data_IF_216815347679
#
_entry.id   IF_216815347679
#
_cell.length_a   1.000
_cell.length_b   1.000
_cell.length_c   1.000
_cell.angle_alpha   90.00
_cell.angle_beta   90.00
_cell.angle_gamma   90.00
#
_symmetry.space_group_name_H-M   'P 1'
#
loop_
_entity.id
_entity.type
_entity.pdbx_description
1 polymer ?
#
# COMPACT_ATOMS: atom_id res chain seq x y z
N UNK A 1 -6.36 25.92 -24.92
CA UNK A 1 -6.34 27.54 -24.46
C UNK A 1 -6.29 27.43 -22.74
N UNK A 2 -4.84 27.61 -22.26
CA UNK A 2 -5.01 27.63 -21.08
C UNK A 2 -5.41 29.24 -20.50
N UNK A 3 -6.22 29.23 -19.80
CA UNK A 3 -6.61 30.78 -19.60
C UNK A 3 -5.97 31.31 -18.18
N UNK A 4 -4.52 31.68 -17.79
CA UNK A 4 -3.71 32.29 -16.93
C UNK A 4 -5.03 32.93 -15.95
N UNK A 5 -6.08 32.21 -15.38
CA UNK A 5 -7.00 33.35 -14.33
C UNK A 5 -6.00 33.70 -12.89
N UNK A 6 -4.87 34.33 -13.11
CA UNK A 6 -4.13 35.22 -12.36
C UNK A 6 -4.30 34.99 -11.10
N UNK A 7 -4.17 33.25 -10.87
CA UNK A 7 -3.69 32.82 -9.35
C UNK A 7 -3.08 33.19 -8.35
N UNK A 8 -2.03 33.82 -9.00
CA UNK A 8 -0.75 34.49 -8.54
C UNK A 8 -1.06 36.23 -8.47
N UNK A 9 -1.85 36.74 -9.39
CA UNK A 9 -1.78 37.90 -9.01
C UNK A 9 -2.25 38.50 -7.96
N UNK A 10 -1.61 39.29 -7.09
CA UNK A 10 -1.92 39.98 -5.94
C UNK A 10 -2.99 41.09 -5.92
N UNK A 11 -3.37 41.82 -6.98
CA UNK A 11 -3.91 43.30 -7.44
C UNK A 11 -5.53 42.71 -7.78
N UNK A 12 -6.06 41.22 -7.69
CA UNK A 12 -7.17 41.10 -8.36
C UNK A 12 -7.94 41.31 -7.05
N UNK A 13 -9.44 41.61 -7.52
CA UNK A 13 -10.67 41.83 -6.48
C UNK A 13 -10.77 40.81 -5.72
N UNK A 14 -10.66 39.52 -6.73
CA UNK A 14 -10.70 38.09 -5.22
C UNK A 14 -9.27 37.90 -4.66
N UNK A 15 -8.37 38.27 -4.96
CA UNK A 15 -7.43 38.14 -4.46
C UNK A 15 -7.53 38.48 -2.67
N UNK A 16 -7.87 40.27 -3.15
CA UNK A 16 -8.46 41.04 -1.85
C UNK A 16 -9.22 40.51 -1.22
N UNK A 17 -10.85 39.98 -1.52
CA UNK A 17 -11.52 39.07 -0.94
C UNK A 17 -11.13 38.20 0.31
N UNK A 18 -10.59 37.22 -0.42
CA UNK A 18 -9.91 36.26 0.35
C UNK A 18 -9.11 36.46 1.39
N UNK A 19 -7.96 37.69 0.87
CA UNK A 19 -7.37 37.97 2.29
C UNK A 19 -8.05 38.86 3.47
N UNK A 20 -9.39 39.87 2.84
CA UNK A 20 -10.27 39.95 3.88
C UNK A 20 -10.90 38.95 4.71
N UNK A 21 -11.07 37.71 4.43
CA UNK A 21 -12.09 36.44 4.70
C UNK A 21 -11.06 35.86 5.66
N UNK A 22 -9.61 35.76 5.28
CA UNK A 22 -8.18 35.20 5.94
C UNK A 22 -8.07 36.37 7.64
N UNK A 23 -8.07 37.76 7.17
CA UNK A 23 -8.10 38.76 8.01
C UNK A 23 -9.04 39.11 9.27
N UNK A 24 -10.34 38.23 9.11
CA UNK A 24 -11.83 38.45 10.07
C UNK A 24 -11.39 36.86 10.77
N UNK A 25 -10.32 36.25 10.27
CA UNK A 25 -10.18 34.53 11.22
C UNK A 25 -9.11 34.52 12.06
N UNK A 26 -8.22 35.48 12.02
CA UNK A 26 -6.73 35.62 12.67
C UNK A 26 -5.91 35.05 11.60
N UNK A 27 -5.94 35.20 10.71
CA UNK A 27 -5.04 35.75 9.28
C UNK A 27 -4.36 34.09 9.05
N UNK A 28 -5.10 33.51 8.80
CA UNK A 28 -4.55 31.95 8.69
C UNK A 28 -3.66 32.12 7.67
N UNK A 29 -2.72 30.63 7.53
CA UNK A 29 -1.97 30.73 6.25
C UNK A 29 -3.03 29.99 5.21
N UNK A 30 -2.76 31.14 4.15
CA UNK A 30 -3.64 31.22 2.87
C UNK A 30 -3.92 29.52 2.29
N UNK A 31 -2.82 28.64 2.40
CA UNK A 31 -2.97 27.13 1.92
C UNK A 31 -3.42 26.12 2.63
N UNK A 32 -4.31 26.85 3.87
CA UNK A 32 -5.11 25.52 4.38
C UNK A 32 -6.36 25.82 4.93
N UNK A 33 -7.77 24.91 5.14
CA UNK A 33 -8.64 25.29 5.62
C UNK A 33 -9.48 25.48 5.16
N UNK A 34 -9.49 24.76 3.33
CA UNK A 34 -10.14 25.07 2.45
C UNK A 34 -11.34 24.41 2.36
N UNK A 35 -12.13 23.42 2.78
CA UNK A 35 -12.97 23.09 4.11
C UNK A 35 -14.32 24.23 4.53
N UNK A 36 -13.25 25.16 5.29
CA UNK A 36 -13.84 26.20 5.90
C UNK A 36 -14.00 27.18 5.15
N UNK A 37 -13.36 27.30 4.54
CA UNK A 37 -13.44 28.78 3.59
C UNK A 37 -14.34 28.50 2.41
N UNK A 38 -14.42 27.44 1.72
CA UNK A 38 -15.36 26.86 0.62
C UNK A 38 -16.94 27.13 1.22
N UNK A 39 -16.83 26.91 2.67
CA UNK A 39 -18.40 26.99 3.39
C UNK A 39 -19.10 28.39 3.53
N UNK A 40 -17.41 29.03 3.80
CA UNK A 40 -17.65 30.83 4.04
C UNK A 40 -18.65 31.38 3.04
N UNK A 41 -17.55 30.94 1.65
CA UNK A 41 -17.66 31.70 0.57
C UNK A 41 -19.43 31.57 -0.30
N UNK A 42 -19.34 30.00 0.06
CA UNK A 42 -20.87 29.64 0.19
C UNK A 42 -21.57 30.43 0.55
N UNK A 43 -21.73 30.70 1.95
CA UNK A 43 -22.41 31.58 2.70
C UNK A 43 -22.67 32.83 2.30
N UNK A 44 -21.48 33.61 1.57
CA UNK A 44 -21.48 34.73 1.34
C UNK A 44 -22.31 35.10 0.05
N UNK A 45 -22.12 34.37 -1.32
CA UNK A 45 -21.78 34.31 -2.32
C UNK A 45 -22.63 33.70 -3.25
N UNK A 46 -23.16 32.33 -2.14
CA UNK A 46 -24.45 31.35 -2.44
C UNK A 46 -23.74 30.32 -3.19
N UNK A 47 -24.23 29.56 -4.02
CA UNK A 47 -23.40 27.96 -3.73
C UNK A 47 -22.42 27.59 -4.96
N UNK A 48 -23.03 28.64 -5.85
CA UNK A 48 -21.92 28.86 -7.28
C UNK A 48 -21.31 29.70 -6.47
N UNK A 49 -19.63 29.44 -6.48
CA UNK A 49 -18.45 30.61 -5.89
C UNK A 49 -17.77 30.84 -7.70
N UNK A 50 -18.27 31.79 -7.60
CA UNK A 50 -17.16 32.59 -9.11
C UNK A 50 -15.62 31.71 -9.02
N UNK A 51 -15.21 31.38 -10.32
CA UNK A 51 -14.35 30.80 -10.84
C UNK A 51 -12.83 31.27 -10.76
N UNK A 52 -12.69 32.58 -10.74
CA UNK A 52 -11.45 33.30 -9.94
C UNK A 52 -11.15 32.80 -8.43
N UNK A 53 -12.22 32.86 -7.79
CA UNK A 53 -11.89 32.36 -6.45
C UNK A 53 -11.62 31.15 -5.96
N UNK A 54 -12.18 29.85 -6.74
CA UNK A 54 -11.66 28.47 -6.93
C UNK A 54 -10.36 28.54 -7.20
N UNK A 55 -9.64 29.29 -8.44
CA UNK A 55 -8.55 29.08 -8.78
C UNK A 55 -7.25 29.71 -8.05
N UNK A 56 -7.40 30.87 -7.50
CA UNK A 56 -6.70 31.70 -6.57
C UNK A 56 -6.57 30.62 -5.40
N UNK A 57 -7.70 29.91 -4.61
CA UNK A 57 -7.77 29.02 -3.55
C UNK A 57 -6.92 28.07 -3.88
N UNK A 58 -7.23 26.82 -4.76
CA UNK A 58 -6.09 25.83 -5.52
C UNK A 58 -4.92 25.88 -5.51
N UNK A 59 -4.30 27.23 -5.92
CA UNK A 59 -3.35 27.94 -6.49
C UNK A 59 -2.30 28.10 -5.21
N UNK A 60 -3.18 28.13 -4.26
CA UNK A 60 -2.26 28.55 -2.64
C UNK A 60 -2.38 27.25 -1.53
N UNK A 61 -3.62 26.13 -1.82
CA UNK A 61 -3.57 24.93 -1.32
C UNK A 61 -2.11 24.25 -1.40
N UNK A 62 -1.41 23.44 -0.32
CA UNK A 62 -1.18 22.15 -0.43
C UNK A 62 -0.97 21.34 -1.97
N UNK A 63 0.45 21.06 -2.43
CA UNK A 63 -0.09 20.10 -3.87
C UNK A 63 0.21 18.84 -3.04
N UNK A 64 -1.19 18.04 -3.78
CA UNK A 64 -1.23 16.88 -3.58
C UNK A 64 -1.48 15.86 -4.56
N UNK A 65 -1.50 14.57 -4.18
CA UNK A 65 -0.51 13.67 -5.30
C UNK A 65 -1.18 14.17 -6.80
N UNK A 66 -0.25 14.07 -8.04
CA UNK A 66 -0.79 14.48 -9.07
C UNK A 66 -2.06 15.93 -9.11
N UNK A 67 -1.54 17.28 -8.59
CA UNK A 67 -1.97 18.10 -8.66
C UNK A 67 -3.98 17.91 -8.25
N UNK A 68 -4.73 19.07 -8.03
CA UNK A 68 -5.63 19.50 -8.05
C UNK A 68 -6.35 18.74 -9.54
N UNK A 69 -7.68 18.07 -9.58
CA UNK A 69 -8.00 17.08 -10.50
C UNK A 69 -8.35 18.14 -11.67
N UNK A 70 -8.07 17.38 -13.17
CA UNK A 70 -8.82 18.85 -14.15
C UNK A 70 -10.00 18.16 -14.90
N UNK A 71 -10.49 18.40 -15.83
CA UNK A 71 -12.11 17.79 -16.54
C UNK A 71 -11.01 16.56 -16.94
N UNK A 72 -10.03 16.77 -18.03
CA UNK A 72 -9.32 15.52 -18.35
C UNK A 72 -8.67 14.55 -17.49
N UNK A 73 -8.79 14.60 -16.64
CA UNK A 73 -8.46 13.40 -15.24
C UNK A 73 -9.65 11.99 -15.15
N UNK A 74 -11.12 12.66 -15.56
CA UNK A 74 -12.21 12.08 -15.50
C UNK A 74 -12.43 11.07 -16.26
N UNK A 75 -12.20 10.35 -17.09
CA UNK A 75 -11.50 9.62 -17.98
C UNK A 75 -10.79 8.61 -17.74
N UNK A 76 -9.25 9.07 -17.38
CA UNK A 76 -8.39 7.82 -17.31
C UNK A 76 -9.20 7.67 -15.12
N UNK A 77 -9.75 8.39 -14.24
CA UNK A 77 -9.98 7.69 -13.07
C UNK A 77 -11.35 7.26 -12.90
N UNK A 78 -11.61 7.06 -14.13
CA UNK A 78 -13.25 6.07 -14.80
C UNK A 78 -12.02 4.62 -14.92
N UNK A 79 -11.58 4.75 -15.97
CA UNK A 79 -10.59 3.50 -16.43
C UNK A 79 -9.85 2.67 -15.39
N UNK A 80 -9.09 3.67 -14.57
CA UNK A 80 -8.45 2.83 -13.50
C UNK A 80 -9.64 2.23 -12.04
N UNK A 81 -10.55 3.09 -11.64
CA UNK A 81 -11.20 2.43 -11.13
C UNK A 81 -12.27 1.20 -11.83
N UNK A 82 -12.14 0.95 -12.78
CA UNK A 82 -12.81 -0.15 -13.64
C UNK A 82 -11.69 -1.33 -13.45
N UNK A 83 -10.56 -1.20 -13.83
CA UNK A 83 -9.27 -2.18 -13.59
C UNK A 83 -9.08 -2.25 -12.28
N UNK A 84 -9.02 -1.72 -11.35
CA UNK A 84 -8.94 -1.92 -9.56
C UNK A 84 -10.25 -2.46 -9.27
N UNK A 85 -11.47 -2.40 -10.03
CA UNK A 85 -12.76 -3.40 -9.94
C UNK A 85 -12.48 -5.08 -9.92
N UNK A 86 -12.24 -5.08 -11.55
CA UNK A 86 -11.67 -6.55 -11.72
C UNK A 86 -10.72 -7.23 -10.88
N UNK A 87 -9.43 -6.30 -10.89
CA UNK A 87 -8.52 -6.92 -9.86
C UNK A 87 -9.05 -7.40 -8.38
N UNK A 88 -10.00 -6.41 -7.95
CA UNK A 88 -10.51 -6.80 -6.43
C UNK A 88 -11.23 -8.03 -6.65
N UNK A 89 -12.16 -8.35 -7.75
CA UNK A 89 -13.03 -10.05 -8.30
C UNK A 89 -11.81 -10.82 -8.10
N UNK A 90 -10.84 -10.64 -8.88
CA UNK A 90 -10.19 -11.70 -9.13
C UNK A 90 -9.37 -12.20 -7.75
N UNK A 91 -8.87 -11.41 -7.06
CA UNK A 91 -8.24 -11.95 -6.01
C UNK A 91 -9.11 -12.29 -4.79
N UNK A 92 -10.73 -11.51 -5.04
CA UNK A 92 -11.31 -12.38 -3.87
C UNK A 92 -11.77 -13.56 -4.21
N UNK A 93 -12.42 -13.53 -5.41
CA UNK A 93 -13.03 -15.40 -6.05
C UNK A 93 -11.67 -16.08 -5.85
N UNK A 94 -10.21 -15.81 -6.51
CA UNK A 94 -9.29 -17.04 -6.05
C UNK A 94 -9.24 -16.99 -4.43
N UNK A 95 -9.10 -16.18 -2.95
CA UNK A 95 -9.31 -16.27 -1.95
C UNK A 95 -10.05 -17.45 -1.76
N UNK A 96 -11.62 -16.84 -2.13
CA UNK A 96 -12.92 -17.95 -1.67
C UNK A 96 -12.54 -19.31 -1.88
N UNK A 97 -12.38 -19.34 -3.42
CA UNK A 97 -12.03 -20.83 -3.90
C UNK A 97 -10.62 -21.47 -3.25
N UNK A 98 -9.80 -21.25 -2.75
CA UNK A 98 -8.52 -21.06 -1.80
C UNK A 98 -9.23 -21.41 -0.59
N UNK A 99 -9.97 -20.60 0.08
CA UNK A 99 -10.57 -20.87 1.41
C UNK A 99 -11.50 -21.79 1.66
N UNK A 100 -12.25 -22.27 0.63
CA UNK A 100 -13.04 -22.92 1.00
C UNK A 100 -12.61 -24.94 0.56
N UNK A 101 -11.27 -24.85 0.15
CA UNK A 101 -10.52 -26.02 0.13
C UNK A 101 -9.68 -26.36 0.74
N UNK A 102 -9.46 -25.60 2.09
CA UNK A 102 -8.51 -25.26 3.67
C UNK A 102 -7.48 -24.93 3.16
N UNK A 103 -7.21 -23.85 2.00
CA UNK A 103 -6.08 -23.18 1.65
C UNK A 103 -5.93 -22.04 2.25
N UNK A 104 -5.59 -21.22 3.30
CA UNK A 104 -5.61 -20.20 3.50
C UNK A 104 -4.12 -19.32 3.57
N UNK A 105 -4.51 -18.56 2.19
CA UNK A 105 -3.50 -17.39 1.86
C UNK A 105 -4.31 -16.49 1.84
N UNK A 106 -4.18 -15.50 3.21
CA UNK A 106 -4.79 -14.00 3.36
C UNK A 106 -4.49 -12.97 2.43
N UNK A 107 -3.08 -13.09 2.07
CA UNK A 107 -2.78 -11.95 1.16
C UNK A 107 -3.34 -11.71 0.33
N UNK A 108 -4.21 -12.94 -0.35
CA UNK A 108 -4.80 -12.49 -1.57
C UNK A 108 -6.11 -11.65 -1.23
N UNK A 109 -6.38 -12.19 -0.05
CA UNK A 109 -7.85 -11.17 0.56
C UNK A 109 -6.99 -9.80 1.01
N UNK A 110 -6.15 -9.60 1.51
CA UNK A 110 -5.40 -8.04 1.59
C UNK A 110 -5.22 -7.64 0.11
N UNK A 111 -4.91 -8.15 -0.80
CA UNK A 111 -5.09 -7.36 -1.96
C UNK A 111 -6.31 -6.83 -2.51
N UNK A 112 -7.46 -7.59 -2.66
CA UNK A 112 -8.80 -7.69 -2.71
C UNK A 112 -8.73 -6.14 -2.02
N UNK A 113 -8.92 -6.15 -0.88
CA UNK A 113 -8.92 -5.27 -0.49
C UNK A 113 -8.19 -3.66 -0.75
N UNK A 114 -6.62 -3.89 -0.68
CA UNK A 114 -5.82 -2.80 -1.14
C UNK A 114 -6.64 -2.08 -2.68
N UNK A 115 -6.99 -3.64 -3.58
CA UNK A 115 -7.66 -2.93 -5.06
C UNK A 115 -9.06 -1.92 -4.89
N UNK A 116 -9.79 -2.73 -3.86
CA UNK A 116 -11.43 -1.60 -3.38
C UNK A 116 -10.73 -0.79 -2.84
N UNK A 117 -9.85 -0.27 -2.44
CA UNK A 117 -9.39 1.33 -1.80
C UNK A 117 -8.78 1.59 -2.88
N UNK A 118 -7.87 1.49 -3.96
CA UNK A 118 -7.67 2.13 -5.23
C UNK A 118 -9.16 2.77 -5.92
N UNK A 119 -10.14 1.58 -6.11
CA UNK A 119 -10.96 1.60 -6.72
C UNK A 119 -12.08 2.92 -6.20
N UNK A 120 -12.59 3.29 -4.91
CA UNK A 120 -13.16 3.84 -4.15
C UNK A 120 -12.17 5.21 -4.26
N UNK A 121 -10.73 5.41 -4.16
CA UNK A 121 -9.94 6.62 -4.30
C UNK A 121 -9.96 7.18 -5.86
N UNK A 122 -10.45 6.12 -6.78
CA UNK A 122 -10.54 6.87 -8.06
C UNK A 122 -12.04 7.27 -8.80
N UNK A 123 -13.08 6.44 -7.57
CA UNK A 123 -14.32 7.25 -8.11
C UNK A 123 -14.24 8.56 -7.71
N UNK A 124 -13.39 8.77 -6.26
CA UNK A 124 -14.26 9.82 -5.73
C UNK A 124 -13.29 11.27 -6.23
N UNK A 125 -11.97 10.43 -6.87
CA UNK A 125 -11.20 11.90 -7.73
C UNK A 125 -12.23 12.15 -9.29
N UNK A 126 -12.42 10.95 -9.71
CA UNK A 126 -13.73 11.12 -10.98
C UNK A 126 -14.62 12.26 -10.02
N UNK A 127 -15.16 11.45 -9.23
CA UNK A 127 -16.60 12.56 -9.11
C UNK A 127 -16.04 14.00 -8.33
N UNK A 128 -14.97 14.35 -7.82
CA UNK A 128 -13.98 15.47 -7.76
C UNK A 128 -13.87 16.26 -8.71
N UNK A 129 -13.73 15.84 -9.86
CA UNK A 129 -13.34 16.58 -10.97
C UNK A 129 -14.72 16.92 -11.62
N UNK A 130 -15.72 16.19 -11.38
CA UNK A 130 -16.74 17.40 -11.92
C UNK A 130 -17.15 18.67 -11.08
N UNK A 131 -17.07 18.33 -9.57
CA UNK A 131 -17.08 19.77 -8.84
C UNK A 131 -16.10 20.10 -8.30
N UNK A 132 -15.06 20.81 -8.11
CA UNK A 132 -13.80 20.68 -7.46
C UNK A 132 -14.32 21.22 -5.86
N UNK A 133 -15.04 22.16 -5.78
CA UNK A 133 -15.88 22.73 -4.22
C UNK A 133 -16.04 21.23 -3.39
N UNK A 134 -16.56 20.55 -3.56
CA UNK A 134 -16.85 19.13 -2.95
C UNK A 134 -15.86 18.64 -2.03
N UNK A 135 -15.15 19.65 -0.95
CA UNK A 135 -14.07 19.16 -0.41
C UNK A 135 -14.39 17.94 0.62
N UNK A 136 -15.02 17.52 0.66
CA UNK A 136 -15.62 16.36 1.83
C UNK A 136 -14.85 15.07 0.80
N UNK A 137 -15.27 14.90 -0.49
CA UNK A 137 -15.05 13.90 -1.36
C UNK A 137 -13.35 14.41 -1.70
N UNK A 138 -13.12 15.51 -1.94
CA UNK A 138 -11.41 15.53 -2.22
C UNK A 138 -11.02 15.18 -0.58
N UNK A 139 -10.81 15.39 0.27
CA UNK A 139 -9.94 14.64 1.44
C UNK A 139 -10.61 13.11 1.64
N UNK A 140 -11.53 12.53 1.65
CA UNK A 140 -11.50 11.08 1.53
C UNK A 140 -10.71 10.41 -0.05
N UNK A 141 -10.89 11.09 -0.93
CA UNK A 141 -9.92 10.52 -2.13
C UNK A 141 -8.39 10.76 -1.73
N UNK A 142 -8.23 11.97 -1.07
CA UNK A 142 -6.26 11.96 -1.01
C UNK A 142 -6.35 11.08 0.62
N UNK A 143 -6.96 11.11 1.14
CA UNK A 143 -6.58 10.00 1.90
C UNK A 143 -6.50 8.31 1.82
N UNK A 144 -7.05 7.81 0.98
CA UNK A 144 -7.78 6.56 0.32
C UNK A 144 -6.78 6.20 -0.91
N UNK A 145 -5.95 7.61 -1.71
CA UNK A 145 -4.80 7.25 -2.56
C UNK A 145 -3.87 7.17 -2.07
N UNK A 146 -3.05 7.04 -0.95
CA UNK A 146 -2.15 7.05 0.04
C UNK A 146 -2.22 5.83 0.71
N UNK A 147 -2.86 5.47 1.25
CA UNK A 147 -3.09 4.32 2.03
C UNK A 147 -2.79 3.10 1.01
N UNK A 148 -3.41 2.62 -0.11
CA UNK A 148 -3.08 1.21 -0.65
C UNK A 148 -1.35 1.49 -1.08
N UNK A 149 -0.52 2.90 -1.47
CA UNK A 149 0.58 2.45 -1.57
C UNK A 149 1.59 1.76 -0.60
N UNK A 150 1.22 2.27 0.62
CA UNK A 150 2.01 1.94 2.12
C UNK A 150 1.42 0.71 2.31
N UNK A 151 0.13 0.05 1.89
CA UNK A 151 -0.56 -1.46 2.40
C UNK A 151 0.35 -2.01 1.32
N UNK A 152 0.64 -1.82 0.18
CA UNK A 152 1.23 -2.69 -0.50
C UNK A 152 2.97 -3.43 -0.67
N UNK A 153 3.54 -1.90 0.10
CA UNK A 153 5.47 -2.04 0.39
C UNK A 153 5.14 -3.23 1.72
N UNK A 154 3.78 -3.05 2.75
CA UNK A 154 3.95 -4.28 3.58
C UNK A 154 3.46 -5.20 3.03
N UNK A 155 2.44 -5.85 2.43
CA UNK A 155 2.26 -7.41 1.97
C UNK A 155 3.50 -7.43 1.20
N UNK A 156 4.32 -6.51 0.64
CA UNK A 156 5.66 -7.20 -0.14
C UNK A 156 6.83 -7.52 0.87
N UNK A 157 6.80 -6.50 2.14
CA UNK A 157 7.84 -7.36 3.21
C UNK A 157 7.22 -8.94 3.57
N UNK A 158 5.87 -8.92 3.68
CA UNK A 158 5.11 -10.15 4.46
C UNK A 158 5.89 -11.38 3.12
N UNK A 159 5.83 -11.40 1.75
CA UNK A 159 6.38 -11.77 0.83
C UNK A 159 7.79 -12.37 1.24
N UNK A 160 8.52 -11.45 1.32
CA UNK A 160 10.32 -11.04 1.70
C UNK A 160 10.30 -12.50 3.02
N UNK A 161 9.74 -11.68 4.15
CA UNK A 161 9.46 -12.74 5.14
C UNK A 161 9.42 -14.29 5.23
N UNK A 162 8.41 -14.27 3.87
CA UNK A 162 8.03 -15.68 4.21
C UNK A 162 8.98 -16.46 3.06
N UNK A 163 9.85 -15.91 2.08
CA UNK A 163 11.12 -15.94 1.26
C UNK A 163 12.12 -16.72 2.09
N UNK A 164 12.57 -15.68 3.32
CA UNK A 164 13.42 -15.97 4.01
C UNK A 164 13.27 -17.06 5.11
N UNK A 165 12.23 -17.34 5.48
CA UNK A 165 11.67 -17.95 6.64
C UNK A 165 11.78 -19.45 5.92
N UNK A 166 11.37 -19.46 4.51
CA UNK A 166 11.65 -21.07 3.67
C UNK A 166 13.15 -21.24 3.09
N UNK A 167 14.05 -20.38 3.26
CA UNK A 167 15.62 -20.44 2.86
C UNK A 167 16.02 -20.69 4.24
N UNK A 168 15.37 -19.41 5.31
CA UNK A 168 16.51 -19.77 6.51
C UNK A 168 15.42 -20.30 7.81
N UNK A 169 15.01 -21.56 8.10
CA UNK A 169 14.50 -21.82 9.01
C UNK A 169 14.62 -21.78 10.30
N UNK A 170 15.55 -21.77 10.47
CA UNK A 170 16.43 -21.83 11.60
C UNK A 170 16.30 -20.19 12.24
N UNK A 171 16.75 -19.15 11.28
CA UNK A 171 16.44 -17.56 11.43
C UNK A 171 15.80 -17.01 11.45
N UNK A 172 14.70 -17.29 10.64
CA UNK A 172 12.99 -17.23 10.49
C UNK A 172 12.21 -17.59 11.78
N UNK A 173 12.43 -18.73 12.38
CA UNK A 173 11.85 -19.56 13.58
C UNK A 173 12.21 -18.32 14.86
N UNK A 174 13.47 -17.81 15.24
CA UNK A 174 13.54 -17.38 16.03
C UNK A 174 12.85 -15.92 16.69
N UNK A 175 12.52 -16.14 17.91
CA UNK A 175 11.75 -14.99 18.56
C UNK A 175 11.82 -14.03 18.21
N UNK A 176 13.40 -13.65 18.20
CA UNK A 176 14.10 -11.79 17.86
C UNK A 176 13.98 -11.23 16.00
N UNK A 177 13.74 -12.60 15.44
CA UNK A 177 12.89 -11.90 14.42
C UNK A 177 11.74 -11.60 13.89
N UNK A 178 10.55 -12.52 14.72
CA UNK A 178 8.95 -12.31 15.10
C UNK A 178 9.12 -11.00 15.33
N UNK A 179 9.88 -10.60 16.40
CA UNK A 179 9.84 -9.58 17.20
C UNK A 179 9.96 -8.45 16.33
N UNK A 180 11.32 -8.41 15.83
CA UNK A 180 11.78 -7.43 14.76
C UNK A 180 10.12 -7.08 13.62
N UNK A 181 10.13 -8.66 13.31
CA UNK A 181 8.64 -8.29 11.77
C UNK A 181 7.37 -8.01 12.12
N UNK A 182 7.32 -8.11 13.38
CA UNK A 182 5.56 -7.62 13.96
C UNK A 182 5.65 -6.41 14.27
N UNK A 183 7.08 -5.84 14.62
CA UNK A 183 6.85 -4.11 14.54
C UNK A 183 7.09 -3.52 14.02
N UNK A 184 7.63 -3.83 12.94
CA UNK A 184 7.64 -3.27 11.29
C UNK A 184 6.18 -3.77 11.07
N UNK A 185 5.56 -4.62 10.93
CA UNK A 185 3.82 -4.15 10.91
C UNK A 185 3.40 -3.21 11.46
N UNK A 186 3.33 -3.26 13.20
CA UNK A 186 3.26 -2.27 13.76
C UNK A 186 3.14 -1.02 13.44
N UNK A 187 4.88 -0.35 12.86
CA UNK A 187 5.31 0.76 11.86
C UNK A 187 3.94 1.15 10.82
N UNK A 188 4.07 0.38 10.28
CA UNK A 188 2.70 0.20 9.24
C UNK A 188 1.70 1.42 9.69
N UNK A 189 0.57 0.66 10.81
CA UNK A 189 0.13 1.30 10.90
C UNK A 189 0.13 2.63 11.30
N UNK A 190 1.68 3.17 11.83
CA UNK A 190 1.32 4.47 12.40
C UNK A 190 1.60 5.26 10.93
N UNK A 191 2.49 4.94 10.28
CA UNK A 191 2.65 5.25 8.95
C UNK A 191 1.44 5.66 8.30
N UNK A 192 0.27 4.62 8.14
CA UNK A 192 -0.82 5.16 7.34
C UNK A 192 -1.73 6.02 8.55
N UNK A 193 -1.70 6.41 9.79
CA UNK A 193 -2.43 7.00 10.25
C UNK A 193 -2.15 8.77 10.34
N UNK A 194 -0.18 8.71 9.98
CA UNK A 194 0.33 9.56 9.53
C UNK A 194 -0.12 10.67 8.80
N UNK A 195 0.05 9.74 7.77
CA UNK A 195 0.06 10.14 6.20
C UNK A 195 -1.64 10.46 6.00
N UNK A 196 -2.77 9.80 6.84
CA UNK A 196 -3.78 10.65 6.62
C UNK A 196 -4.23 11.54 7.11
N UNK A 197 -3.56 12.09 8.58
CA UNK A 197 -3.81 13.29 9.58
C UNK A 197 -2.77 13.93 8.99
N UNK A 198 -1.80 13.91 8.14
CA UNK A 198 -0.91 14.87 7.27
C UNK A 198 -1.82 15.33 5.87
N UNK A 199 -2.26 14.67 5.37
CA UNK A 199 -3.42 14.58 4.49
C UNK A 199 -4.43 15.61 4.51
N UNK A 200 -5.30 15.16 5.61
CA UNK A 200 -6.66 15.52 6.09
C UNK A 200 -6.62 16.78 6.53
N UNK A 201 -5.85 16.95 7.92
CA UNK A 201 -5.70 18.62 8.77
C UNK A 201 -5.92 19.18 8.49
N UNK A 202 -4.05 19.66 7.33
CA UNK A 202 -4.31 21.51 6.70
C UNK A 202 -5.83 21.44 5.49
N UNK A 203 -6.63 20.66 4.78
CA UNK A 203 -7.83 21.11 3.92
C UNK A 203 -8.83 21.43 5.28
N UNK A 204 -9.09 20.59 6.35
CA UNK A 204 -10.19 20.39 7.34
C UNK A 204 -10.31 22.15 7.94
N UNK A 205 -8.98 22.60 8.47
CA UNK A 205 -8.74 23.56 9.56
C UNK A 205 -7.71 24.96 9.01
N UNK A 206 -8.24 25.96 9.59
CA UNK A 206 -7.24 26.85 9.55
C UNK A 206 -6.07 27.08 10.54
N UNK A 207 -4.77 26.96 10.04
CA UNK A 207 -3.71 26.62 10.96
C UNK A 207 -2.25 27.95 10.38
N UNK A 208 -1.58 28.15 11.21
CA UNK A 208 -0.61 29.02 11.46
C UNK A 208 0.38 28.47 10.05
N UNK A 209 1.00 29.20 9.54
CA UNK A 209 2.40 28.71 8.91
C UNK A 209 3.37 27.74 9.44
N UNK A 210 3.60 28.53 10.90
CA UNK A 210 4.06 27.28 12.06
C UNK A 210 3.77 25.83 11.71
N UNK A 211 2.14 25.84 11.59
CA UNK A 211 1.64 24.18 11.92
C UNK A 211 1.28 24.02 10.34
N UNK A 212 1.39 24.73 9.33
CA UNK A 212 1.34 24.00 8.43
C UNK A 212 3.07 23.47 8.20
N UNK A 213 4.19 24.15 8.10
CA UNK A 213 5.43 23.56 7.97
C UNK A 213 5.72 22.25 8.64
N UNK A 214 4.94 22.27 9.82
CA UNK A 214 4.74 20.69 10.66
C UNK A 214 4.21 19.70 9.65
N UNK A 215 3.24 19.93 9.32
CA UNK A 215 2.49 18.56 8.28
C UNK A 215 3.03 18.39 7.03
N UNK A 216 3.60 19.66 6.67
CA UNK A 216 4.60 19.42 5.47
C UNK A 216 6.16 18.80 5.58
N UNK A 217 6.50 19.07 6.72
CA UNK A 217 7.47 18.12 7.54
C UNK A 217 7.22 16.70 7.65
N UNK A 218 6.18 16.54 8.36
CA UNK A 218 5.83 15.15 8.54
C UNK A 218 5.50 14.39 7.34
N UNK A 219 4.74 14.80 6.52
CA UNK A 219 4.63 13.78 4.42
C UNK A 219 6.23 14.24 4.58
N UNK A 220 7.19 14.96 4.23
CA UNK A 220 8.58 14.65 3.87
C UNK A 220 8.88 13.45 5.04
N UNK A 221 9.00 13.72 6.23
CA UNK A 221 9.28 12.41 6.82
C UNK A 221 8.44 11.05 6.41
N UNK A 222 7.44 10.65 6.13
CA UNK A 222 6.48 9.24 5.71
C UNK A 222 7.55 9.19 4.46
N UNK A 223 7.65 10.08 3.69
CA UNK A 223 7.95 9.93 2.47
C UNK A 223 9.61 8.85 2.23
N UNK A 224 10.15 9.44 3.51
CA UNK A 224 11.71 9.13 3.60
C UNK A 224 11.18 7.60 4.66
N UNK A 225 10.27 7.20 5.63
CA UNK A 225 10.27 6.30 6.45
C UNK A 225 9.34 5.15 5.08
N UNK A 226 8.94 5.32 4.51
CA UNK A 226 8.33 4.25 3.13
C UNK A 226 9.32 4.05 2.49
N UNK A 227 10.43 4.79 1.96
CA UNK A 227 11.66 3.79 1.22
C UNK A 227 12.30 3.50 2.26
N UNK A 228 12.70 3.76 3.51
CA UNK A 228 13.20 2.83 4.62
C UNK A 228 12.91 1.66 4.92
N UNK A 229 11.50 1.58 5.05
CA UNK A 229 10.70 0.04 5.34
C UNK A 229 10.45 -0.42 4.14
N UNK A 230 10.64 0.02 2.60
CA UNK A 230 11.01 -0.86 1.60
C UNK A 230 12.25 -1.49 1.13
N UNK A 231 13.21 -0.87 1.66
CA UNK A 231 14.75 -1.08 2.02
C UNK A 231 15.10 -2.37 2.91
N UNK A 232 13.83 -2.31 4.03
CA UNK A 232 14.10 -3.55 5.06
C UNK A 232 13.66 -4.90 4.00
N UNK A 233 12.68 -4.79 3.32
CA UNK A 233 12.62 -6.02 2.47
C UNK A 233 13.47 -6.28 1.18
N UNK A 234 14.19 -5.62 0.96
CA UNK A 234 15.30 -5.42 0.07
C UNK A 234 16.18 -6.18 0.60
N UNK A 235 16.26 -5.66 2.58
CA UNK A 235 17.32 -6.97 3.00
C UNK A 235 17.17 -7.99 2.96
N UNK A 236 15.83 -7.94 3.32
CA UNK A 236 15.12 -9.49 3.86
C UNK A 236 15.60 -10.49 2.48
N UNK A 237 15.25 -9.78 1.24
CA UNK A 237 15.49 -10.79 -0.11
C UNK A 237 16.98 -11.07 -0.26
N UNK A 238 17.62 -9.97 0.25
CA UNK A 238 19.41 -10.24 -0.06
C UNK A 238 19.73 -11.12 0.69
N UNK A 239 19.61 -10.56 2.27
CA UNK A 239 19.66 -12.13 3.65
C UNK A 239 19.19 -13.64 2.91
N UNK A 240 18.10 -13.41 2.33
CA UNK A 240 18.03 -14.80 2.13
C UNK A 240 18.55 -15.79 0.83
N UNK A 241 19.28 -14.99 -0.15
CA UNK A 241 19.95 -14.87 -1.40
C UNK A 241 21.51 -15.41 -0.76
N UNK A 242 22.19 -14.63 0.00
CA UNK A 242 23.20 -14.35 0.13
C UNK A 242 24.03 -15.24 1.55
N UNK A 243 23.22 -15.58 2.64
CA UNK A 243 23.30 -16.15 4.14
C UNK A 243 23.77 -17.32 4.34
N UNK A 244 24.68 -17.99 4.44
CA UNK A 244 24.72 -19.50 4.04
C UNK A 244 23.78 -19.84 5.30
N UNK A 245 22.94 -21.61 4.46
CA UNK A 245 22.17 -22.17 5.30
C UNK A 245 23.27 -23.28 5.95
N UNK A 246 24.10 -23.48 6.18
CA UNK A 246 24.95 -24.61 6.67
C UNK A 246 24.01 -25.11 8.10
N UNK A 247 23.48 -23.98 9.09
CA UNK A 247 23.31 -24.29 10.33
C UNK A 247 21.58 -25.19 10.16
N UNK A 248 21.01 -24.63 9.06
CA UNK A 248 19.74 -25.90 8.84
C UNK A 248 19.36 -26.95 7.90
N UNK A 249 20.82 -27.43 7.57
CA UNK A 249 20.92 -28.69 6.74
C UNK A 249 20.56 -29.90 7.60
N UNK A 250 20.71 -29.79 9.08
CA UNK A 250 20.51 -30.63 10.15
C UNK A 250 19.42 -30.44 10.80
N UNK A 251 18.44 -29.96 9.85
CA UNK A 251 16.71 -30.02 10.49
C UNK A 251 15.81 -30.43 9.67
N UNK A 252 14.80 -31.14 9.90
CA UNK A 252 13.84 -32.13 9.05
C UNK A 252 12.80 -30.98 8.82
N UNK A 253 12.90 -30.72 7.51
CA UNK A 253 11.98 -29.88 6.75
C UNK A 253 10.47 -30.13 6.17
N UNK A 254 9.43 -29.93 6.91
CA UNK A 254 7.91 -30.59 6.55
C UNK A 254 7.73 -29.57 5.13
N UNK A 255 7.14 -30.45 3.96
CA UNK A 255 7.20 -29.94 2.59
C UNK A 255 5.96 -30.04 2.54
N UNK A 256 4.92 -29.07 1.33
CA UNK A 256 3.67 -29.49 1.09
C UNK A 256 3.81 -30.01 -0.10
N UNK A 257 3.66 -31.51 0.05
CA UNK A 257 3.38 -32.21 -1.10
C UNK A 257 2.09 -32.79 -1.62
N UNK A 258 1.31 -31.70 -1.17
CA UNK A 258 0.05 -31.49 -1.64
C UNK A 258 -0.40 -30.73 -2.90
N UNK A 259 0.67 -29.53 -3.03
CA UNK A 259 0.69 -29.02 -4.28
C UNK A 259 1.27 -29.73 -5.55
N UNK A 260 0.72 -30.02 -6.79
CA UNK A 260 0.97 -30.74 -7.30
C UNK A 260 1.63 -29.87 -8.78
N UNK A 261 0.89 -28.40 -8.35
CA UNK A 261 1.28 -27.68 -9.68
C UNK A 261 1.21 -26.13 -9.45
N UNK A 262 1.94 -25.40 -9.72
CA UNK A 262 1.55 -23.70 -9.73
C UNK A 262 1.33 -22.86 -10.73
N UNK A 263 0.58 -23.79 -11.69
CA UNK A 263 -0.21 -23.26 -12.85
C UNK A 263 -1.65 -22.13 -12.62
N UNK A 264 -0.90 -21.07 -12.47
CA UNK A 264 -2.37 -19.62 -12.59
C UNK A 264 -3.59 -20.37 -12.07
N UNK A 265 -3.83 -21.19 -12.84
CA UNK A 265 -5.48 -22.54 -12.76
C UNK A 265 -5.51 -23.43 -12.24
N UNK A 266 -4.45 -23.78 -11.59
CA UNK A 266 -4.77 -25.28 -10.46
C UNK A 266 -4.74 -24.48 -8.89
N UNK A 267 -5.63 -25.65 -8.54
CA UNK A 267 -6.08 -25.37 -7.52
C UNK A 267 -6.12 -26.82 -6.70
N UNK A 268 -5.68 -27.00 -5.42
CA UNK A 268 -5.49 -27.98 -4.85
C UNK A 268 -6.92 -28.56 -4.29
N UNK A 269 -6.72 -30.29 -4.35
CA UNK A 269 -8.15 -30.75 -3.92
C UNK A 269 -8.55 -30.14 -2.57
N UNK A 270 -9.87 -29.92 -2.66
CA UNK A 270 -10.24 -29.79 -0.97
C UNK A 270 -10.03 -30.76 -0.14
N UNK A 271 -9.39 -30.21 1.37
CA UNK A 271 -8.83 -31.01 2.23
C UNK A 271 -7.46 -31.70 2.06
N UNK A 272 -6.97 -31.59 1.38
CA UNK A 272 -5.66 -31.85 1.17
C UNK A 272 -4.81 -31.44 1.92
N UNK A 273 -4.34 -30.29 1.67
CA UNK A 273 -3.72 -30.04 3.45
C UNK A 273 -3.65 -30.16 4.91
N UNK A 274 -5.46 -30.62 4.81
CA UNK A 274 -5.54 -30.78 6.02
C UNK A 274 -5.29 -32.96 5.94
N UNK A 275 -5.63 -33.36 5.71
CA UNK A 275 -5.12 -34.41 5.07
C UNK A 275 -3.70 -35.23 5.34
N UNK A 276 -2.83 -34.18 4.56
CA UNK A 276 -1.40 -34.17 4.64
C UNK A 276 -0.90 -34.21 6.05
N UNK A 277 -1.22 -32.94 6.71
CA UNK A 277 -0.82 -32.25 7.73
C UNK A 277 -0.71 -33.93 9.02
N UNK A 278 -2.38 -34.46 9.05
CA UNK A 278 -2.92 -35.38 9.84
C UNK A 278 -2.12 -36.98 9.70
N UNK A 279 -1.42 -37.20 8.06
CA UNK A 279 -0.65 -38.40 7.99
C UNK A 279 0.45 -38.17 8.30
N UNK A 280 1.02 -36.67 8.49
CA UNK A 280 2.37 -36.46 8.87
C UNK A 280 2.65 -36.51 10.78
N UNK A 281 1.45 -36.52 11.02
CA UNK A 281 1.15 -36.32 12.91
C UNK A 281 0.91 -37.25 13.39
N UNK A 282 0.49 -38.27 12.67
CA UNK A 282 0.64 -39.81 12.83
C UNK A 282 1.67 -40.74 12.74
N UNK A 283 2.75 -39.68 12.03
CA UNK A 283 4.11 -40.67 12.18
C UNK A 283 5.42 -40.26 13.44
N UNK A 284 6.17 -41.18 12.97
CA UNK A 284 7.19 -41.42 14.14
C UNK A 284 7.21 -39.59 15.29
N UNK A 285 7.44 -39.65 16.24
CA UNK A 285 7.66 -38.58 17.49
C UNK A 285 8.56 -37.51 17.57
N UNK A 286 9.47 -37.87 16.67
CA UNK A 286 10.83 -36.70 16.42
C UNK A 286 10.31 -36.15 15.16
N UNK A 287 9.21 -36.36 14.13
CA UNK A 287 8.43 -35.67 13.26
C UNK A 287 7.84 -34.89 13.38
N UNK A 288 7.73 -34.17 14.99
CA UNK A 288 6.65 -33.34 15.21
C UNK A 288 7.24 -32.35 15.39
N UNK A 289 8.22 -32.00 15.81
CA UNK A 289 9.12 -30.96 15.68
C UNK A 289 10.06 -30.81 14.35
N UNK A 290 9.32 -30.88 13.35
CA UNK A 290 9.91 -30.21 11.80
C UNK A 290 9.38 -29.13 11.67
N UNK A 291 10.23 -28.51 10.88
CA UNK A 291 10.00 -26.62 10.92
C UNK A 291 9.41 -26.96 9.17
N UNK A 292 8.35 -26.09 9.09
CA UNK A 292 7.52 -25.92 7.95
C UNK A 292 8.05 -25.27 7.23
N UNK A 293 8.23 -25.68 5.69
CA UNK A 293 8.37 -25.11 4.41
C UNK A 293 7.75 -25.11 3.58
N UNK A 294 7.72 -24.51 2.44
CA UNK A 294 6.62 -24.19 1.35
C UNK A 294 7.78 -24.53 0.49
N UNK A 295 7.39 -26.13 -0.68
CA UNK A 295 8.09 -26.49 -2.00
C UNK A 295 8.08 -25.90 -3.04
N UNK A 296 8.91 -26.03 -3.80
CA UNK A 296 9.36 -25.02 -5.11
C UNK A 296 8.98 -26.57 -6.00
N UNK A 297 8.40 -26.19 -7.26
CA UNK A 297 8.55 -27.48 -8.33
C UNK A 297 9.26 -28.32 -8.72
N UNK A 298 9.52 -29.47 -7.97
CA UNK A 298 9.34 -30.95 -8.85
C UNK A 298 10.65 -32.21 -8.19
N UNK A 299 9.66 -33.37 -8.26
CA UNK A 299 10.51 -34.59 -7.47
C UNK A 299 11.27 -35.42 -8.35
N UNK A 300 12.48 -35.40 -7.80
CA UNK A 300 12.70 -36.96 -8.00
C UNK A 300 13.72 -37.55 -6.81
N UNK A 301 13.45 -38.04 -5.79
CA UNK A 301 14.33 -39.03 -5.17
C UNK A 301 13.39 -39.80 -4.11
N UNK A 302 14.32 -40.74 -3.35
CA UNK A 302 13.12 -41.92 -2.37
C UNK A 302 13.43 -40.97 -1.02
N UNK A 303 12.48 -40.15 -0.80
CA UNK A 303 12.61 -38.86 0.49
C UNK A 303 11.34 -39.94 0.84
N UNK A 304 11.12 -39.39 2.22
CA UNK A 304 9.64 -40.45 3.35
C UNK A 304 8.63 -39.31 2.54
N UNK A 305 7.44 -39.20 1.84
CA UNK A 305 6.95 -38.73 1.58
C UNK A 305 6.22 -37.75 2.37
N UNK A 306 7.03 -36.11 2.47
CA UNK A 306 7.02 -34.90 3.66
C UNK A 306 7.95 -34.73 4.19
N UNK A 307 9.03 -35.50 4.56
CA UNK A 307 10.07 -35.26 5.37
C UNK A 307 11.17 -35.07 4.64
N UNK A 308 11.86 -33.87 4.47
CA UNK A 308 13.12 -34.07 3.53
C UNK A 308 14.61 -32.90 4.28
N UNK A 309 15.65 -33.47 4.33
CA UNK A 309 16.48 -32.30 4.47
C UNK A 309 17.33 -32.06 3.25
N UNK A 310 16.69 -32.72 2.28
CA UNK A 310 17.15 -31.87 0.70
C UNK A 310 16.48 -30.53 0.48
N UNK A 311 16.71 -29.64 -0.05
CA UNK A 311 15.83 -28.29 0.05
C UNK A 311 15.45 -28.56 -1.49
N UNK A 312 14.27 -28.16 -1.70
CA UNK A 312 13.74 -27.99 -3.25
C UNK A 312 14.34 -27.34 -3.98
N UNK A 313 15.27 -27.57 -5.46
CA UNK A 313 15.56 -27.19 -6.04
C UNK A 313 14.83 -26.04 -6.60
N UNK A 314 15.26 -24.80 -6.77
CA UNK A 314 14.17 -23.75 -7.35
C UNK A 314 14.53 -23.77 -9.37
N UNK A 315 13.65 -24.55 -9.97
CA UNK A 315 13.46 -24.60 -11.61
C UNK A 315 12.23 -23.67 -12.02
N UNK A 316 11.87 -23.05 -10.90
CA UNK A 316 10.79 -22.06 -11.32
C UNK A 316 11.20 -20.82 -11.04
N UNK A 317 12.03 -19.89 -10.65
CA UNK A 317 12.44 -18.93 -10.36
C UNK A 317 11.27 -17.72 -10.78
N UNK A 318 9.98 -17.64 -11.28
CA UNK A 318 9.29 -16.78 -11.56
C UNK A 318 8.48 -16.13 -10.26
N UNK A 319 8.20 -16.67 -9.24
CA UNK A 319 7.87 -16.35 -7.61
C UNK A 319 8.91 -15.57 -7.44
N UNK A 320 9.58 -16.03 -7.22
CA UNK A 320 11.34 -14.92 -6.91
C UNK A 320 11.27 -13.84 -7.61
N UNK A 321 11.57 -13.72 -8.88
CA UNK A 321 11.50 -12.97 -10.29
C UNK A 321 10.49 -11.66 -9.75
N UNK A 322 9.13 -12.21 -9.21
CA UNK A 322 7.80 -11.25 -9.41
C UNK A 322 7.96 -9.97 -8.14
N UNK A 323 8.53 -10.79 -6.95
CA UNK A 323 9.11 -10.58 -5.53
C UNK A 323 9.70 -9.44 -5.78
N UNK A 324 11.05 -9.75 -6.17
CA UNK A 324 12.30 -8.53 -7.24
C UNK A 324 11.58 -7.97 -7.68
N UNK A 325 10.88 -7.93 -8.53
CA UNK A 325 10.60 -6.63 -9.62
C UNK A 325 9.05 -6.03 -8.64
N UNK A 326 8.41 -6.40 -8.35
CA UNK A 326 7.38 -5.70 -7.43
C UNK A 326 8.58 -4.79 -6.52
N UNK A 327 9.56 -5.56 -5.66
CA UNK A 327 9.85 -4.81 -4.79
C UNK A 327 10.91 -3.50 -5.11
N UNK A 328 11.23 -3.57 -6.41
CA UNK A 328 12.26 -2.81 -6.96
C UNK A 328 11.23 -1.76 -7.81
N UNK A 329 9.73 -2.11 -8.53
CA UNK A 329 9.02 -1.11 -8.63
C UNK A 329 8.49 0.12 -7.62
N UNK A 330 8.36 -0.69 -6.40
CA UNK A 330 7.77 -0.16 -5.08
C UNK A 330 8.86 0.92 -4.24
N UNK A 331 10.16 0.41 -4.88
CA UNK A 331 11.10 1.13 -4.49
C UNK A 331 11.10 2.52 -5.33
N UNK A 332 11.10 2.24 -6.51
CA UNK A 332 11.18 3.16 -7.45
C UNK A 332 9.94 4.55 -7.43
N UNK A 333 8.76 3.66 -7.37
CA UNK A 333 7.42 4.66 -6.58
C UNK A 333 7.77 5.32 -5.62
N UNK A 334 8.26 4.58 -4.25
CA UNK A 334 8.86 5.47 -3.22
C UNK A 334 9.34 6.44 -3.30
N UNK A 335 10.41 6.80 -4.04
CA UNK A 335 11.61 7.60 -4.46
C UNK A 335 10.95 8.52 -5.16
N UNK A 336 10.56 7.89 -6.31
CA UNK A 336 9.81 9.47 -7.34
C UNK A 336 8.94 10.10 -6.02
N UNK A 337 7.83 9.57 -5.45
CA UNK A 337 7.13 10.00 -4.51
C UNK A 337 7.91 11.27 -3.53
N UNK A 338 9.04 10.57 -3.17
CA UNK A 338 9.73 11.58 -2.02
C UNK A 338 10.26 12.83 -2.83
N UNK A 339 10.31 12.64 -4.26
CA UNK A 339 11.48 14.07 -4.96
C UNK A 339 9.99 14.93 -5.31
N UNK A 340 8.63 14.20 -5.67
CA UNK A 340 7.89 15.22 -5.34
C UNK A 340 7.57 16.13 -4.39
N UNK A 341 7.24 15.30 -2.88
CA UNK A 341 6.82 15.93 -1.47
C UNK A 341 8.35 17.05 -1.54
N UNK A 342 9.28 16.34 -1.85
CA UNK A 342 10.25 17.92 -1.27
C UNK A 342 10.44 19.10 -2.49
N UNK A 343 10.24 18.68 -3.31
CA UNK A 343 10.08 20.00 -4.49
C UNK A 343 8.60 20.91 -3.52
#
# INVERSE_FOLDING_TARGET
MTIDYGGDDPYTGGTGFLKLLFHVYDNPDSGTGIYVLVARCKNLLGDRLPPILIHNAIGKQVNLFGRYPLPSDYAPSILFATLFSIIAVLHLVVFFINFSRGHYFFLNLVWSIIAVVRLISFVLRAAWTLDITKVKVAIAGEVLIVMPAILLISTNLILAQRLFTWRHPVGGSRKLFWIVMMSLYALVGILIAVAALGSAIPFLYFLSTKRLLLYINLNKWISVMVIVYTLTAVALIGLSLWLPTTKDEKLYTYQPWWIESFSPFYFVKKGAAQEAEESFMKRNSNHRHAIRVIAATHHHYKMVKGLSNERGDLKHNVSLMMIIISTILLLLSSLLRSIVVFQ
#
